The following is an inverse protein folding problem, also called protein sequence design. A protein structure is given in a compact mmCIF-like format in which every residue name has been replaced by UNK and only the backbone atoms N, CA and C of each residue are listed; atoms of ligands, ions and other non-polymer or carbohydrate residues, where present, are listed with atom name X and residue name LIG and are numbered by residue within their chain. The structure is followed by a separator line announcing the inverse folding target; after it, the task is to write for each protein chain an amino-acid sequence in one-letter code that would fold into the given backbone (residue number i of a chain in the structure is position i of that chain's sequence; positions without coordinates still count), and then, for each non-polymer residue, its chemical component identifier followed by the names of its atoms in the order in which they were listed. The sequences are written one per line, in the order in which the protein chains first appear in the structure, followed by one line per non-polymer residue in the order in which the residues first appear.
data_IF_322593117908
#
_entry.id   IF_322593117908
#
_cell.length_a   1.000
_cell.length_b   1.000
_cell.length_c   1.000
_cell.angle_alpha   90.00
_cell.angle_beta   90.00
_cell.angle_gamma   90.00
#
_symmetry.space_group_name_H-M   'P 1'
#
loop_
_entity.id
_entity.type
_entity.pdbx_description
1 polymer ?
#
# COMPACT_ATOMS: atom_id res chain seq x y z
N UNK A 1 65.62 4.26 23.79
CA UNK A 1 64.93 3.52 23.17
C UNK A 1 63.43 3.12 24.26
N UNK A 2 62.33 3.36 24.61
CA UNK A 2 61.97 2.96 25.30
C UNK A 2 60.88 1.11 25.29
N UNK A 3 60.72 0.54 25.91
CA UNK A 3 60.61 -0.82 25.75
C UNK A 3 58.98 -0.39 25.24
N UNK A 4 58.55 -1.38 24.67
CA UNK A 4 57.09 -1.22 23.76
C UNK A 4 56.57 -2.29 24.52
N UNK A 5 55.59 -1.85 25.68
CA UNK A 5 54.97 -2.70 26.46
C UNK A 5 54.00 -3.89 25.46
N UNK A 6 54.13 -5.17 26.21
CA UNK A 6 53.12 -6.26 25.85
C UNK A 6 51.83 -5.71 25.92
N UNK A 7 50.86 -5.79 24.73
CA UNK A 7 49.41 -5.81 24.60
C UNK A 7 48.43 -6.84 25.60
N UNK A 8 47.93 -6.53 26.15
CA UNK A 8 47.30 -7.33 27.29
C UNK A 8 45.93 -7.98 26.47
N UNK A 9 45.97 -9.18 26.71
CA UNK A 9 45.20 -10.06 25.74
C UNK A 9 44.23 -10.07 26.84
N UNK A 10 43.26 -9.71 26.55
CA UNK A 10 41.82 -9.36 27.05
C UNK A 10 41.01 -10.73 26.84
N UNK A 11 41.21 -11.77 27.81
CA UNK A 11 40.44 -12.97 28.10
C UNK A 11 38.89 -12.62 27.68
N UNK A 12 38.14 -12.24 26.62
CA UNK A 12 36.78 -12.30 26.99
C UNK A 12 36.18 -13.65 27.12
N UNK A 13 35.51 -13.20 28.47
CA UNK A 13 34.54 -14.73 29.00
C UNK A 13 33.89 -14.81 27.99
N UNK A 14 33.84 -16.01 27.68
CA UNK A 14 32.30 -16.44 26.49
C UNK A 14 31.04 -15.62 27.42
N UNK A 15 30.72 -15.19 26.82
CA UNK A 15 29.01 -14.44 27.28
C UNK A 15 28.09 -15.61 26.42
N UNK A 16 27.44 -15.67 27.54
CA UNK A 16 25.98 -17.06 27.10
C UNK A 16 25.19 -15.82 25.67
N UNK A 17 25.80 -16.49 24.66
CA UNK A 17 25.03 -15.80 23.47
C UNK A 17 23.75 -16.60 23.32
N UNK A 18 22.76 -16.49 23.55
CA UNK A 18 21.52 -16.72 23.26
C UNK A 18 21.27 -17.65 22.16
N UNK A 19 21.05 -18.90 21.73
CA UNK A 19 21.35 -18.89 20.14
C UNK A 19 20.07 -18.24 19.15
N UNK A 20 20.53 -18.03 18.19
CA UNK A 20 19.30 -17.54 17.28
C UNK A 20 17.84 -18.51 17.08
N UNK A 21 17.13 -17.67 16.51
CA UNK A 21 15.82 -18.26 16.52
C UNK A 21 15.87 -19.05 15.24
N UNK A 22 15.31 -20.40 15.10
CA UNK A 22 15.60 -21.39 13.68
C UNK A 22 15.00 -20.59 12.67
N UNK A 23 16.06 -20.42 11.52
CA UNK A 23 15.14 -19.63 9.81
C UNK A 23 15.54 -18.58 10.02
N UNK A 24 16.28 -18.18 10.77
CA UNK A 24 16.47 -16.94 10.80
C UNK A 24 17.57 -16.07 9.47
N UNK A 25 17.49 -15.24 8.67
CA UNK A 25 18.39 -15.05 7.95
C UNK A 25 18.76 -13.20 7.89
N UNK A 26 19.87 -13.56 8.17
CA UNK A 26 20.56 -12.09 8.15
C UNK A 26 21.02 -11.59 7.13
N UNK A 27 20.62 -10.32 6.74
CA UNK A 27 20.68 -9.61 5.54
C UNK A 27 21.44 -7.86 5.35
N UNK A 28 22.69 -7.87 5.25
CA UNK A 28 23.07 -6.41 5.50
C UNK A 28 23.05 -4.73 4.55
N UNK A 29 21.93 -4.10 4.64
CA UNK A 29 21.89 -3.26 4.07
C UNK A 29 23.09 -2.14 3.31
N UNK A 30 22.61 -2.03 2.59
CA UNK A 30 23.90 -1.03 1.46
C UNK A 30 24.52 0.16 2.52
N UNK A 31 23.46 0.35 3.48
CA UNK A 31 24.38 1.43 4.68
C UNK A 31 25.33 0.43 5.72
N UNK A 32 25.09 -0.83 5.69
CA UNK A 32 26.11 -1.82 6.77
C UNK A 32 25.56 -2.13 7.86
N UNK A 33 23.72 -1.69 8.01
CA UNK A 33 22.76 -2.40 8.50
C UNK A 33 22.32 -3.42 8.66
N UNK A 34 22.24 -4.60 9.79
CA UNK A 34 22.09 -5.68 9.25
C UNK A 34 20.18 -5.53 9.93
N UNK A 35 19.95 -6.24 8.89
CA UNK A 35 18.42 -7.08 9.08
C UNK A 35 18.15 -8.08 8.76
N UNK A 36 17.20 -8.96 9.82
CA UNK A 36 16.76 -10.16 10.23
C UNK A 36 15.86 -10.39 9.60
N UNK A 37 15.12 -11.61 8.50
CA UNK A 37 14.06 -12.03 8.57
C UNK A 37 13.95 -12.95 8.88
N UNK A 38 12.73 -13.72 9.49
CA UNK A 38 12.33 -14.55 10.46
C UNK A 38 10.80 -14.37 9.94
N UNK A 39 10.24 -16.16 10.27
CA UNK A 39 8.79 -16.17 10.20
C UNK A 39 8.27 -15.57 11.41
N UNK A 40 7.08 -15.32 11.12
CA UNK A 40 6.04 -14.70 11.89
C UNK A 40 5.31 -15.38 13.21
N UNK A 41 5.56 -15.69 13.78
CA UNK A 41 4.99 -16.37 15.31
C UNK A 41 3.57 -16.86 15.01
N UNK A 42 2.86 -15.49 14.66
CA UNK A 42 1.52 -15.75 14.45
C UNK A 42 0.94 -16.16 12.60
N UNK A 43 1.62 -15.82 12.00
CA UNK A 43 1.04 -15.96 10.57
C UNK A 43 1.98 -16.56 9.80
N UNK A 44 2.99 -17.08 10.05
CA UNK A 44 4.21 -17.71 8.86
C UNK A 44 4.68 -16.55 8.03
N UNK A 45 4.03 -15.27 7.77
CA UNK A 45 4.55 -14.21 7.02
C UNK A 45 5.80 -14.40 7.31
N UNK A 46 6.64 -13.41 6.57
CA UNK A 46 8.34 -12.64 6.95
C UNK A 46 8.18 -11.78 7.60
N UNK A 47 8.60 -11.83 8.62
CA UNK A 47 8.99 -10.48 9.20
C UNK A 47 10.37 -10.16 9.21
N UNK A 48 10.70 -8.34 9.26
CA UNK A 48 11.62 -7.72 9.44
C UNK A 48 12.28 -7.44 10.68
N UNK A 49 13.30 -7.30 11.08
CA UNK A 49 13.50 -6.62 12.63
C UNK A 49 14.77 -6.37 12.18
N UNK A 50 15.51 -5.29 12.84
CA UNK A 50 16.87 -4.61 13.07
C UNK A 50 17.44 -4.98 14.40
N UNK A 51 16.89 -5.93 15.17
CA UNK A 51 17.12 -6.58 16.21
C UNK A 51 17.56 -8.26 16.49
N UNK A 52 18.21 -8.52 16.51
CA UNK A 52 19.08 -10.24 16.61
C UNK A 52 17.98 -10.72 16.95
N UNK A 53 17.07 -11.37 15.95
CA UNK A 53 15.99 -12.20 17.17
C UNK A 53 16.62 -13.71 17.62
N UNK A 54 16.41 -13.89 18.83
CA UNK A 54 16.81 -14.84 19.90
C UNK A 54 15.74 -15.96 20.02
N UNK A 55 15.97 -17.04 20.56
CA UNK A 55 14.94 -18.19 20.87
C UNK A 55 13.65 -17.86 20.89
N UNK A 56 13.73 -16.96 22.11
CA UNK A 56 12.51 -16.64 22.91
C UNK A 56 11.83 -15.30 22.58
N UNK A 57 12.49 -14.72 21.55
CA UNK A 57 12.13 -13.71 21.48
C UNK A 57 10.49 -13.77 20.54
N UNK A 58 9.15 -13.28 20.95
CA UNK A 58 8.48 -13.33 19.76
C UNK A 58 8.20 -12.06 18.89
N UNK A 59 8.29 -12.83 17.41
CA UNK A 59 8.97 -12.17 16.38
C UNK A 59 7.25 -11.94 15.47
N UNK A 60 7.16 -10.89 15.45
CA UNK A 60 5.29 -10.14 15.12
C UNK A 60 5.74 -9.19 13.50
N UNK A 61 5.21 -9.93 12.40
CA UNK A 61 5.38 -9.08 11.15
C UNK A 61 4.66 -8.02 11.58
N UNK A 62 5.14 -6.60 10.70
CA UNK A 62 4.37 -5.60 10.52
C UNK A 62 2.85 -5.61 10.71
N UNK A 63 2.05 -6.40 10.24
CA UNK A 63 0.77 -6.67 10.19
C UNK A 63 -0.12 -7.38 11.76
N UNK A 64 0.35 -8.33 11.78
CA UNK A 64 0.76 -8.76 13.20
C UNK A 64 0.75 -8.10 14.66
N UNK A 65 2.07 -6.98 14.67
CA UNK A 65 2.31 -6.34 15.16
C UNK A 65 1.45 -4.92 15.54
N UNK A 66 0.67 -4.12 14.20
CA UNK A 66 -0.44 -3.20 13.93
C UNK A 66 -1.26 -4.01 15.09
N UNK A 67 -1.72 -5.01 14.50
CA UNK A 67 -3.18 -5.85 15.29
C UNK A 67 -2.75 -6.00 17.26
N UNK A 68 -1.97 -6.09 17.12
CA UNK A 68 -1.10 -6.37 18.66
C UNK A 68 -1.46 -5.13 19.60
N UNK A 69 -0.95 -4.06 18.48
CA UNK A 69 -1.19 -2.74 19.60
C UNK A 69 -2.61 -1.96 19.23
N UNK A 70 -2.80 -2.27 17.99
CA UNK A 70 -3.83 -1.03 17.38
C UNK A 70 -5.33 -2.28 16.93
N UNK A 71 -5.06 -3.45 17.40
CA UNK A 71 -6.10 -4.03 16.80
C UNK A 71 -7.11 -4.31 18.06
N UNK A 72 -8.49 -5.38 17.83
CA UNK A 72 -8.97 -6.00 18.65
C UNK A 72 -8.24 -7.20 19.22
N UNK A 73 -8.64 -7.33 20.42
CA UNK A 73 -7.29 -8.73 20.67
C UNK A 73 -8.31 -9.88 19.88
N UNK A 74 -9.73 -10.15 19.83
CA UNK A 74 -10.37 -10.99 19.10
C UNK A 74 -10.23 -11.04 17.59
N UNK A 75 -9.49 -10.14 17.46
CA UNK A 75 -9.49 -9.94 15.79
C UNK A 75 -8.15 -11.43 15.23
N UNK A 76 -8.56 -12.32 14.54
CA UNK A 76 -7.48 -13.31 13.68
C UNK A 76 -7.26 -12.83 12.73
N UNK A 77 -5.72 -12.56 11.88
CA UNK A 77 -5.59 -12.43 10.65
C UNK A 77 -5.36 -13.59 10.12
N UNK A 78 -5.94 -14.06 8.87
CA UNK A 78 -5.38 -14.78 7.69
C UNK A 78 -4.77 -13.93 6.72
N UNK A 79 -4.13 -15.19 6.12
CA UNK A 79 -3.63 -14.08 4.73
C UNK A 79 -4.17 -15.22 3.14
N UNK A 80 -5.28 -14.52 2.40
CA UNK A 80 -5.78 -14.81 1.38
C UNK A 80 -5.46 -13.76 0.48
N UNK A 81 -4.48 -15.00 -1.20
CA UNK A 81 -3.86 -14.42 -2.32
C UNK A 81 -2.41 -13.64 -2.00
N UNK A 82 -1.96 -13.67 -0.70
CA UNK A 82 -0.85 -12.99 -0.31
C UNK A 82 -1.56 -11.41 0.22
N UNK A 83 -2.46 -11.53 0.52
CA UNK A 83 -3.06 -9.64 1.17
C UNK A 83 -3.98 -10.13 2.91
N UNK A 84 -3.18 -9.58 3.80
CA UNK A 84 -3.67 -10.06 5.24
C UNK A 84 -5.85 -9.88 5.16
N UNK A 85 -6.56 -10.71 5.73
CA UNK A 85 -7.60 -10.83 5.75
C UNK A 85 -7.96 -10.67 7.13
N UNK A 86 -9.01 -9.77 8.00
CA UNK A 86 -9.09 -9.68 9.55
C UNK A 86 -10.04 -10.37 10.19
N UNK A 87 -10.38 -11.33 10.33
CA UNK A 87 -11.66 -11.99 10.83
C UNK A 87 -11.76 -11.30 12.14
N UNK A 88 -12.95 -10.55 12.30
CA UNK A 88 -13.21 -9.62 13.84
C UNK A 88 -14.73 -9.64 14.34
N UNK A 89 -15.29 -10.22 15.08
CA UNK A 89 -16.75 -10.31 15.57
C UNK A 89 -17.23 -9.32 16.00
N UNK A 90 -18.35 -9.01 15.00
CA UNK A 90 -18.94 -7.73 15.01
C UNK A 90 -19.45 -7.57 16.48
N UNK A 91 -19.48 -6.44 16.50
CA UNK A 91 -19.99 -5.55 18.06
C UNK A 91 -21.18 -5.43 18.43
N UNK A 92 -22.05 -5.79 17.39
CA UNK A 92 -23.66 -5.80 17.56
C UNK A 92 -24.25 -7.31 17.23
N UNK A 93 -24.00 -8.32 16.85
CA UNK A 93 -24.08 -9.63 16.78
C UNK A 93 -23.17 -10.57 16.68
N UNK A 94 -22.12 -10.34 17.06
CA UNK A 94 -20.98 -11.41 17.76
C UNK A 94 -20.72 -12.17 16.46
N UNK A 95 -21.36 -11.82 15.18
CA UNK A 95 -20.65 -13.26 14.32
C UNK A 95 -19.03 -12.57 13.44
N UNK A 96 -18.32 -12.98 13.37
CA UNK A 96 -17.51 -13.03 12.60
C UNK A 96 -17.22 -12.73 11.30
N UNK A 97 -16.40 -11.34 11.13
CA UNK A 97 -16.95 -10.98 9.48
C UNK A 97 -15.33 -10.50 8.89
N UNK A 98 -15.23 -10.97 8.00
CA UNK A 98 -13.79 -11.02 7.11
C UNK A 98 -13.84 -9.82 6.88
N UNK A 99 -13.08 -8.73 7.17
CA UNK A 99 -12.81 -7.41 6.29
C UNK A 99 -11.35 -7.26 5.74
N UNK A 100 -11.59 -6.50 4.83
CA UNK A 100 -9.74 -5.86 4.33
C UNK A 100 -9.20 -5.24 4.76
N UNK A 101 -10.33 -4.06 5.46
CA UNK A 101 -9.76 -3.30 6.60
C UNK A 101 -9.35 -3.40 8.12
N UNK A 102 -8.07 -2.62 8.61
CA UNK A 102 -7.87 -3.24 9.08
C UNK A 102 -8.84 -2.70 10.93
N UNK A 103 -9.58 -3.90 11.19
CA UNK A 103 -10.46 -2.72 12.85
C UNK A 103 -9.80 -2.21 13.67
N UNK A 104 -9.92 -1.11 13.87
CA UNK A 104 -9.39 0.10 15.26
C UNK A 104 -9.86 -0.66 16.49
N UNK A 105 -9.09 -0.57 17.23
CA UNK A 105 -9.62 -1.17 18.64
C UNK A 105 -10.90 0.42 19.39
N UNK A 106 -10.38 1.16 18.54
CA UNK A 106 -10.57 2.66 19.50
C UNK A 106 -12.81 3.04 18.46
N UNK A 107 -12.68 1.94 17.87
CA UNK A 107 -14.00 2.29 16.87
C UNK A 107 -14.64 0.57 16.87
N UNK A 108 -16.07 0.66 16.76
CA UNK A 108 -16.92 -0.02 17.16
C UNK A 108 -16.65 -0.83 14.98
N UNK A 109 -16.43 -2.32 15.14
CA UNK A 109 -16.52 -2.95 14.18
C UNK A 109 -17.87 -3.59 13.87
N UNK A 110 -18.92 -3.15 12.92
CA UNK A 110 -19.95 -3.70 12.40
C UNK A 110 -19.52 -4.50 11.12
N UNK A 111 -20.12 -6.11 11.41
CA UNK A 111 -20.41 -6.58 10.05
C UNK A 111 -21.61 -6.01 9.10
N UNK A 112 -21.48 -6.46 7.57
CA UNK A 112 -21.99 -5.69 6.65
C UNK A 112 -23.18 -5.54 6.69
N UNK A 113 -24.14 -6.50 7.30
CA UNK A 113 -25.34 -6.30 7.70
C UNK A 113 -25.51 -5.59 8.72
N UNK A 114 -25.21 -5.37 9.82
CA UNK A 114 -25.36 -4.52 10.75
C UNK A 114 -24.98 -3.11 10.45
N UNK A 115 -24.01 -2.96 9.61
CA UNK A 115 -23.58 -1.45 9.31
C UNK A 115 -25.03 -1.23 8.29
N UNK A 116 -25.57 -1.86 7.74
CA UNK A 116 -26.75 -1.32 6.76
C UNK A 116 -27.68 -0.83 7.52
N UNK A 117 -28.27 -2.11 8.69
CA UNK A 117 -29.61 -2.09 9.43
C UNK A 117 -29.00 -0.33 9.92
N UNK A 118 -27.84 -0.09 10.92
CA UNK A 118 -27.47 1.25 11.20
C UNK A 118 -27.89 2.60 10.34
N UNK A 119 -27.22 2.04 9.24
CA UNK A 119 -27.54 3.64 8.14
C UNK A 119 -28.71 3.33 8.12
N UNK A 120 -29.65 3.03 7.58
CA UNK A 120 -31.28 2.61 8.10
C UNK A 120 -31.79 3.86 8.44
N UNK A 121 -31.32 3.25 10.25
CA UNK A 121 -31.68 3.77 11.44
C UNK A 121 -31.37 5.51 11.46
N UNK A 122 -30.64 5.90 10.77
CA UNK A 122 -29.21 6.90 10.70
C UNK A 122 -30.42 8.01 9.85
N UNK A 123 -30.84 7.17 9.04
CA UNK A 123 -31.66 8.29 7.70
C UNK A 123 -33.12 8.11 8.33
N UNK A 124 -33.76 7.33 9.15
CA UNK A 124 -34.83 8.37 9.62
C UNK A 124 -34.41 9.42 9.99
N UNK A 125 -35.47 10.72 9.70
CA UNK A 125 -35.31 11.47 10.10
C UNK A 125 -35.52 11.76 11.44
N UNK A 126 -34.51 12.12 12.70
CA UNK A 126 -35.07 12.46 13.61
C UNK A 126 -36.28 13.39 14.50
N UNK A 127 -37.45 12.85 14.28
CA UNK A 127 -39.06 13.43 14.34
C UNK A 127 -38.19 14.89 15.26
N UNK A 128 -38.40 16.28 14.53
CA UNK A 128 -37.40 17.29 15.34
C UNK A 128 -38.39 17.25 16.52
N UNK A 129 -37.17 17.18 17.65
CA UNK A 129 -37.05 17.93 19.06
C UNK A 129 -38.11 18.76 18.98
N UNK A 130 -39.16 19.18 19.69
CA UNK A 130 -39.97 20.41 19.36
C UNK A 130 -38.95 21.57 20.33
N UNK A 131 -38.77 22.21 19.45
CA UNK A 131 -38.16 23.08 19.79
C UNK A 131 -38.59 24.45 21.03
N UNK A 132 -38.22 24.22 22.40
CA UNK A 132 -38.82 25.01 23.25
C UNK A 132 -37.86 26.16 22.86
N UNK A 133 -39.11 27.22 22.40
CA UNK A 133 -38.86 28.75 22.18
C UNK A 133 -37.58 29.32 23.64
N UNK A 134 -36.46 29.51 23.22
CA UNK A 134 -35.72 30.85 23.37
C UNK A 134 -36.20 32.17 23.26
N UNK A 135 -36.47 33.08 23.82
CA UNK A 135 -36.38 34.42 22.91
C UNK A 135 -36.04 34.90 22.31
N UNK A 136 -36.63 35.97 21.98
CA UNK A 136 -36.28 36.97 20.22
C UNK A 136 -34.56 38.02 21.08
N UNK A 137 -33.54 38.18 20.31
CA UNK A 137 -32.81 38.87 20.16
C UNK A 137 -32.73 39.29 18.83
N UNK A 138 -33.36 40.72 18.45
CA UNK A 138 -33.28 41.00 16.94
C UNK A 138 -32.23 41.46 16.10
N UNK A 139 -32.49 40.56 15.21
CA UNK A 139 -31.19 41.05 14.05
C UNK A 139 -31.80 41.37 12.96
N UNK A 140 -31.15 42.49 12.43
CA UNK A 140 -31.24 43.35 11.17
C UNK A 140 -31.87 42.76 9.89
N UNK A 141 -33.07 42.49 9.63
CA UNK A 141 -33.34 41.48 7.95
C UNK A 141 -32.95 41.96 7.12
N UNK A 142 -31.69 41.55 6.27
CA UNK A 142 -31.24 41.76 5.02
C UNK A 142 -31.76 40.44 4.25
N UNK A 143 -32.43 41.52 3.15
CA UNK A 143 -33.48 40.83 2.03
C UNK A 143 -32.69 39.58 1.37
N UNK A 144 -33.97 39.14 1.19
CA UNK A 144 -33.40 37.67 0.59
C UNK A 144 -33.27 37.86 -1.26
N UNK A 145 -32.33 37.99 -1.21
CA UNK A 145 -32.15 37.97 -3.21
C UNK A 145 -33.01 36.54 -3.79
N UNK A 146 -33.83 36.55 -5.02
CA UNK A 146 -34.14 35.86 -5.66
C UNK A 146 -33.44 34.63 -6.04
N UNK A 147 -33.45 33.71 -6.05
CA UNK A 147 -32.49 32.44 -6.23
C UNK A 147 -33.57 31.58 -7.35
N UNK A 148 -32.95 31.95 -8.95
CA UNK A 148 -34.21 31.33 -10.11
C UNK A 148 -33.77 30.21 -10.21
N UNK A 149 -34.68 29.56 -10.67
CA UNK A 149 -34.76 27.74 -10.57
C UNK A 149 -34.16 27.31 -11.53
N UNK A 150 -33.69 26.20 -11.39
CA UNK A 150 -32.71 24.96 -11.35
C UNK A 150 -33.56 24.53 -13.00
N UNK A 151 -32.66 24.56 -14.05
CA UNK A 151 -32.85 24.29 -15.55
C UNK A 151 -32.91 22.39 -15.49
N UNK A 152 -33.76 21.79 -16.22
CA UNK A 152 -33.76 20.80 -16.40
C UNK A 152 -32.52 20.24 -17.29
N UNK A 153 -32.63 19.13 -17.07
CA UNK A 153 -31.37 18.29 -18.16
C UNK A 153 -31.85 17.93 -19.48
N UNK A 154 -31.62 19.05 -20.15
CA UNK A 154 -32.04 19.18 -21.45
C UNK A 154 -31.23 17.91 -22.11
N UNK A 155 -31.81 17.04 -22.80
CA UNK A 155 -31.43 15.53 -23.03
C UNK A 155 -30.26 16.01 -25.17
N UNK A 156 -29.24 15.14 -24.90
CA UNK A 156 -28.17 14.94 -25.94
C UNK A 156 -28.31 15.58 -27.46
N UNK A 157 -29.00 16.95 -28.03
CA UNK A 157 -28.42 17.17 -29.08
C UNK A 157 -27.43 16.64 -29.81
N UNK A 158 -27.35 16.00 -30.97
CA UNK A 158 -26.26 15.78 -31.88
C UNK A 158 -24.58 16.89 -31.96
N UNK A 159 -24.04 15.51 -31.90
CA UNK A 159 -22.79 16.37 -31.42
C UNK A 159 -21.60 16.96 -32.70
N UNK A 160 -22.16 18.24 -32.67
CA UNK A 160 -21.39 19.28 -33.26
C UNK A 160 -20.18 19.01 -32.51
N UNK A 161 -18.47 18.84 -33.02
CA UNK A 161 -17.46 18.69 -32.72
C UNK A 161 -17.17 20.04 -31.75
N UNK A 162 -17.99 20.70 -30.60
CA UNK A 162 -17.47 21.38 -29.57
C UNK A 162 -15.95 21.29 -28.94
N UNK A 163 -15.21 21.79 -29.17
CA UNK A 163 -14.08 21.83 -28.63
C UNK A 163 -13.89 23.45 -27.59
N UNK A 164 -13.60 22.69 -26.19
CA UNK A 164 -13.67 23.31 -24.72
C UNK A 164 -12.20 23.85 -24.68
N UNK A 165 -11.96 25.14 -24.81
CA UNK A 165 -11.05 26.12 -24.52
C UNK A 165 -10.45 25.82 -22.74
N UNK A 166 -9.34 25.53 -22.11
CA UNK A 166 -8.77 25.52 -20.61
C UNK A 166 -7.95 25.46 -20.57
N UNK A 167 -7.66 25.88 -19.23
CA UNK A 167 -6.11 26.46 -18.72
C UNK A 167 -5.84 25.60 -18.12
N UNK A 168 -4.14 25.25 -18.08
CA UNK A 168 -3.75 24.11 -17.65
C UNK A 168 -3.04 24.46 -16.64
N UNK A 169 -3.62 23.95 -15.38
CA UNK A 169 -3.63 23.93 -13.76
C UNK A 169 -2.09 24.46 -13.93
N UNK A 170 -1.29 23.82 -14.45
CA UNK A 170 0.52 23.87 -13.89
C UNK A 170 1.03 24.79 -14.64
N UNK A 171 0.65 25.44 -16.03
CA UNK A 171 1.60 25.86 -15.80
C UNK A 171 0.52 27.21 -17.02
N UNK A 172 -0.81 27.40 -16.64
CA UNK A 172 -1.85 27.91 -17.16
C UNK A 172 -1.67 28.29 -19.28
N UNK A 173 -1.03 27.46 -19.53
CA UNK A 173 -1.21 26.77 -20.88
C UNK A 173 -2.58 26.68 -21.76
N UNK A 174 -2.82 27.12 -22.74
CA UNK A 174 -4.82 27.30 -23.20
C UNK A 174 -4.88 25.60 -23.73
N UNK A 175 -5.55 24.85 -23.89
CA UNK A 175 -6.36 23.59 -23.88
C UNK A 175 -7.17 23.23 -24.52
N UNK A 176 -7.14 22.90 -26.32
CA UNK A 176 -8.30 22.42 -26.36
C UNK A 176 -8.64 21.06 -26.43
N UNK A 177 -10.08 20.79 -25.34
CA UNK A 177 -10.47 19.32 -25.26
C UNK A 177 -11.68 19.11 -26.40
N UNK A 178 -11.84 17.66 -27.12
CA UNK A 178 -13.36 17.61 -27.05
C UNK A 178 -14.18 16.82 -26.69
N UNK A 179 -13.96 17.24 -25.16
CA UNK A 179 -15.07 16.89 -24.40
C UNK A 179 -15.03 18.03 -23.50
N UNK A 180 -16.49 18.36 -22.71
CA UNK A 180 -16.79 19.04 -21.23
C UNK A 180 -15.86 18.48 -19.76
N UNK A 181 -14.82 18.95 -19.88
CA UNK A 181 -14.39 18.75 -18.50
C UNK A 181 -15.45 18.91 -17.46
N UNK A 182 -15.31 18.66 -16.26
CA UNK A 182 -15.89 18.04 -15.02
C UNK A 182 -16.02 19.06 -14.35
N UNK A 183 -17.22 20.09 -13.54
CA UNK A 183 -16.71 21.04 -12.65
C UNK A 183 -16.13 20.21 -11.38
N UNK A 184 -14.38 21.05 -11.95
CA UNK A 184 -13.89 21.09 -9.42
C UNK A 184 -12.69 20.03 -10.83
N UNK A 185 -12.79 19.70 -11.75
CA UNK A 185 -11.35 19.06 -12.12
C UNK A 185 -10.07 19.32 -12.53
N UNK A 186 -9.20 19.25 -11.97
CA UNK A 186 -7.78 20.03 -12.27
C UNK A 186 -7.28 19.55 -13.76
N UNK A 187 -7.44 20.19 -14.87
CA UNK A 187 -6.95 19.92 -16.14
C UNK A 187 -5.25 19.90 -16.09
N UNK A 188 -4.51 18.99 -16.69
CA UNK A 188 -3.28 19.13 -16.48
C UNK A 188 -2.78 19.09 -18.29
N UNK A 189 -2.16 19.93 -19.25
CA UNK A 189 -1.14 19.81 -20.43
C UNK A 189 -0.47 18.42 -20.43
N UNK A 190 -0.50 17.86 -21.57
CA UNK A 190 0.23 16.55 -21.69
C UNK A 190 1.86 17.06 -21.56
N UNK A 191 2.31 17.64 -22.19
CA UNK A 191 3.70 18.18 -21.10
C UNK A 191 3.88 18.15 -19.52
N UNK A 192 2.78 19.09 -19.01
CA UNK A 192 3.24 18.90 -17.78
C UNK A 192 2.47 17.38 -17.21
N UNK A 193 1.44 16.66 -17.83
CA UNK A 193 1.54 15.84 -17.08
C UNK A 193 2.61 14.31 -17.63
N UNK A 194 3.73 14.78 -18.62
CA UNK A 194 4.81 13.99 -18.81
C UNK A 194 6.06 14.12 -17.86
N UNK A 195 5.93 15.71 -17.65
CA UNK A 195 7.17 15.95 -16.62
C UNK A 195 6.47 15.18 -15.06
N UNK A 196 5.12 14.96 -14.67
CA UNK A 196 5.14 15.02 -13.92
C UNK A 196 4.97 12.83 -13.43
N UNK A 197 5.05 12.78 -14.59
CA UNK A 197 4.98 10.86 -14.54
C UNK A 197 6.89 10.81 -14.58
N UNK A 198 7.37 11.30 -15.22
CA UNK A 198 9.35 11.11 -15.59
C UNK A 198 9.37 11.51 -13.78
N UNK A 199 8.85 12.72 -13.18
CA UNK A 199 9.25 12.78 -11.47
C UNK A 199 8.52 11.59 -10.58
N UNK A 200 7.57 10.98 -11.18
CA UNK A 200 6.96 9.71 -10.76
C UNK A 200 8.18 8.69 -10.52
N UNK A 201 8.42 8.24 -12.02
CA UNK A 201 9.22 7.24 -12.47
C UNK A 201 10.43 7.57 -11.59
N UNK A 202 11.45 8.53 -11.53
CA UNK A 202 12.56 9.17 -11.09
C UNK A 202 12.31 8.73 -9.53
N UNK A 203 10.96 9.15 -8.80
CA UNK A 203 10.92 8.80 -7.15
C UNK A 203 10.56 7.47 -6.80
N UNK A 204 10.49 6.74 -8.13
CA UNK A 204 10.00 5.35 -7.37
C UNK A 204 11.35 4.74 -7.91
N UNK A 205 12.61 5.00 -8.39
CA UNK A 205 13.77 4.82 -8.89
C UNK A 205 14.60 4.98 -7.60
N UNK A 206 14.10 5.26 -6.70
CA UNK A 206 14.77 5.00 -5.76
C UNK A 206 16.13 4.11 -5.62
N UNK A 207 17.12 3.95 -4.50
CA UNK A 207 17.87 3.22 -4.46
C UNK A 207 17.67 1.55 -4.57
N UNK A 208 17.84 1.58 -6.25
CA UNK A 208 17.39 -0.02 -6.05
C UNK A 208 18.18 -1.39 -5.01
N UNK A 209 17.78 -1.98 -4.65
CA UNK A 209 18.69 -2.56 -3.73
C UNK A 209 19.00 -3.67 -4.60
N UNK A 210 20.51 -3.69 -4.93
CA UNK A 210 20.74 -4.83 -6.02
C UNK A 210 20.76 -6.30 -5.33
N UNK A 211 20.69 -7.37 -5.32
CA UNK A 211 21.00 -8.00 -4.99
C UNK A 211 21.67 -9.36 -5.27
N UNK A 212 22.86 -9.67 -4.59
CA UNK A 212 23.78 -10.16 -5.04
C UNK A 212 23.33 -12.02 -4.91
N UNK A 213 22.99 -12.81 -5.94
CA UNK A 213 22.29 -14.11 -5.88
C UNK A 213 23.34 -15.04 -6.74
N UNK A 214 23.81 -16.71 -6.03
CA UNK A 214 24.35 -17.38 -6.79
C UNK A 214 23.27 -18.33 -6.84
N UNK A 215 23.85 -18.46 -8.75
CA UNK A 215 22.93 -19.07 -9.75
C UNK A 215 22.88 -21.06 -8.72
N UNK A 216 21.84 -21.36 -8.87
CA UNK A 216 21.78 -22.85 -8.02
C UNK A 216 22.29 -23.79 -9.35
N UNK A 217 22.22 -23.26 -10.35
CA UNK A 217 22.22 -24.36 -11.68
C UNK A 217 23.99 -24.17 -11.80
N UNK A 218 24.71 -23.10 -12.08
CA UNK A 218 25.45 -22.96 -12.35
C UNK A 218 27.06 -22.36 -11.44
N UNK A 219 26.24 -22.02 -10.37
CA UNK A 219 27.10 -21.14 -9.01
C UNK A 219 27.74 -19.66 -9.69
N UNK A 220 27.43 -19.16 -10.76
CA UNK A 220 27.64 -17.80 -10.75
C UNK A 220 26.88 -16.73 -10.30
N UNK A 221 27.72 -15.94 -9.07
CA UNK A 221 26.83 -15.22 -8.68
C UNK A 221 26.66 -13.68 -9.58
N UNK A 222 25.29 -13.95 -9.31
CA UNK A 222 24.74 -12.31 -10.65
C UNK A 222 23.97 -11.49 -9.53
N UNK A 223 23.37 -10.30 -9.92
CA UNK A 223 22.93 -9.11 -9.64
C UNK A 223 21.95 -8.85 -10.23
N UNK A 224 20.80 -8.99 -8.96
CA UNK A 224 19.16 -8.95 -9.65
C UNK A 224 18.82 -7.45 -8.86
N UNK A 225 18.05 -6.96 -9.94
CA UNK A 225 17.55 -5.82 -9.27
C UNK A 225 15.78 -6.00 -8.62
N UNK A 226 15.61 -7.45 -8.17
CA UNK A 226 14.45 -7.99 -7.41
C UNK A 226 14.69 -9.08 -6.68
N UNK A 227 14.39 -9.41 -5.41
CA UNK A 227 14.55 -10.34 -4.63
C UNK A 227 13.73 -11.60 -5.03
N UNK A 228 14.30 -12.85 -6.08
CA UNK A 228 13.41 -14.21 -6.40
C UNK A 228 12.75 -14.60 -5.22
N UNK A 229 11.21 -15.16 -5.17
CA UNK A 229 10.71 -15.09 -4.17
C UNK A 229 11.31 -16.59 -3.20
N UNK A 230 12.16 -17.39 -3.92
CA UNK A 230 12.48 -18.11 -3.63
C UNK A 230 14.39 -17.81 -3.67
N UNK A 231 15.40 -17.69 -2.70
CA UNK A 231 16.51 -16.80 -3.43
C UNK A 231 17.28 -18.52 -3.08
N UNK A 232 16.65 -19.65 -2.54
CA UNK A 232 16.97 -20.68 -2.69
C UNK A 232 17.27 -21.76 -4.09
N UNK A 233 16.41 -21.04 -4.92
CA UNK A 233 15.51 -21.67 -6.40
C UNK A 233 16.18 -20.43 -7.40
N UNK A 234 17.01 -19.44 -7.13
CA UNK A 234 17.65 -18.73 -7.93
C UNK A 234 18.44 -19.02 -9.49
N UNK A 235 18.15 -18.64 -10.27
CA UNK A 235 18.78 -18.87 -11.70
C UNK A 235 19.63 -17.96 -11.97
N UNK A 236 21.03 -17.87 -12.90
CA UNK A 236 21.23 -16.86 -13.11
C UNK A 236 20.57 -15.96 -14.45
N UNK A 237 20.46 -15.30 -15.35
CA UNK A 237 20.04 -14.63 -16.25
C UNK A 237 19.86 -15.94 -17.53
N UNK A 238 21.03 -16.65 -17.85
CA UNK A 238 21.19 -17.70 -18.53
C UNK A 238 20.38 -18.86 -18.30
N UNK A 239 20.91 -19.33 -17.37
CA UNK A 239 20.17 -20.80 -16.58
C UNK A 239 18.73 -20.28 -16.64
N UNK A 240 17.97 -19.75 -16.77
CA UNK A 240 16.21 -18.78 -16.04
C UNK A 240 16.26 -19.39 -17.66
N UNK A 241 16.81 -18.71 -18.65
CA UNK A 241 16.22 -18.81 -20.29
C UNK A 241 15.93 -20.41 -20.54
N UNK A 242 17.26 -21.21 -20.41
CA UNK A 242 16.93 -22.20 -20.85
C UNK A 242 16.29 -23.06 -20.09
N UNK A 243 15.60 -22.59 -18.72
CA UNK A 243 14.95 -23.57 -17.96
C UNK A 243 13.10 -22.90 -18.99
N UNK A 244 13.26 -21.68 -19.30
CA UNK A 244 12.03 -21.42 -19.39
C UNK A 244 11.34 -21.86 -21.01
N UNK A 245 12.70 -22.15 -21.88
CA UNK A 245 12.53 -22.82 -23.23
C UNK A 245 12.57 -24.20 -23.39
N UNK A 246 12.63 -24.87 -21.90
CA UNK A 246 12.50 -26.24 -21.48
C UNK A 246 10.70 -26.36 -21.13
N UNK A 247 10.45 -25.49 -20.50
CA UNK A 247 9.06 -25.89 -20.30
C UNK A 247 8.10 -25.33 -20.67
N UNK A 248 8.08 -24.78 -21.84
CA UNK A 248 7.59 -24.76 -23.00
C UNK A 248 6.42 -23.52 -22.75
N UNK A 249 7.33 -22.37 -21.90
CA UNK A 249 7.14 -20.95 -21.84
C UNK A 249 7.69 -20.35 -23.05
N UNK A 250 6.83 -20.66 -24.78
CA UNK A 250 6.75 -20.60 -26.19
C UNK A 250 6.43 -18.84 -25.62
N UNK A 251 7.88 -17.58 -26.06
CA UNK A 251 7.34 -16.15 -26.42
C UNK A 251 6.11 -15.71 -26.26
N UNK A 252 6.05 -15.16 -25.07
CA UNK A 252 4.50 -14.16 -25.20
C UNK A 252 4.23 -13.90 -27.17
N UNK A 253 3.17 -14.54 -27.98
CA UNK A 253 3.45 -14.33 -29.25
C UNK A 253 3.59 -12.69 -29.72
N UNK A 254 4.25 -12.13 -30.38
CA UNK A 254 4.41 -11.21 -30.12
C UNK A 254 2.95 -9.87 -30.72
N UNK A 255 3.00 -8.94 -29.53
CA UNK A 255 1.65 -7.99 -28.99
C UNK A 255 1.37 -7.43 -30.67
N UNK A 256 0.82 -8.21 -31.29
CA UNK A 256 0.08 -7.70 -32.62
C UNK A 256 -0.56 -6.08 -32.37
N UNK A 257 0.47 -5.71 -33.20
CA UNK A 257 0.51 -4.97 -33.12
C UNK A 257 -0.75 -4.17 -33.92
N UNK A 258 -1.71 -3.46 -33.48
CA UNK A 258 -3.11 -3.32 -33.73
C UNK A 258 -2.80 -2.06 -34.93
N UNK A 259 -2.83 -2.86 -36.35
CA UNK A 259 -3.23 -2.18 -36.93
C UNK A 259 -4.44 -1.26 -37.09
N UNK A 260 -3.97 0.24 -37.03
CA UNK A 260 -4.64 1.22 -36.93
C UNK A 260 -5.42 0.78 -38.36
N UNK A 261 -6.71 0.75 -38.47
CA UNK A 261 -7.69 0.64 -39.93
C UNK A 261 -7.69 2.07 -39.99
N UNK A 262 -7.36 3.14 -41.02
CA UNK A 262 -7.42 4.36 -40.98
C UNK A 262 -8.19 4.52 -41.77
#
# INVERSE_FOLDING_TARGET
MKPKEPAKTRVIKAQDVSPLKPGVIALTDGKGKTVYKVSCDHCDAIAQTYREPHRDDLVLCSVCKKVEMLGRPETEVTYERGRPVYRTPCDLCGRVSASKFFPNRDKPFYCMPCKHKQREQAQIPTAAEPNVAAPEASIPVVAPVPVEPETEPTQPVSSENRRYSVHCAKCAKVLELGFQPKAGETIVCPSCYGKEQQRKRQKESGPRVIYKVECVSCGKVELLDRVPRRPDQALCRSCYQVRQEKLGFAEKPPLRKRERKS
#
